data_IF_251150681834
#
_entry.id   IF_251150681834
#
_cell.length_a   1.000
_cell.length_b   1.000
_cell.length_c   1.000
_cell.angle_alpha   90.00
_cell.angle_beta   90.00
_cell.angle_gamma   90.00
#
_symmetry.space_group_name_H-M   'P 1'
#
loop_
_entity.id
_entity.type
_entity.pdbx_description
1 polymer ?
#
# COMPACT_ATOMS: atom_id res chain seq x y z
N UNK A 1 -17.55 10.99 -2.21
CA UNK A 1 -17.44 10.61 -1.29
C UNK A 1 -15.37 10.03 -1.08
N UNK A 2 -14.75 10.90 -0.15
CA UNK A 2 -13.24 10.55 -0.27
C UNK A 2 -13.21 8.87 0.38
N UNK A 3 -12.49 7.89 -0.26
CA UNK A 3 -12.24 6.42 -0.09
C UNK A 3 -11.77 6.87 1.47
N UNK A 4 -12.66 5.53 2.20
CA UNK A 4 -12.44 5.61 3.68
C UNK A 4 -10.51 5.53 3.92
N UNK A 5 -9.65 4.92 2.63
CA UNK A 5 -8.23 5.00 2.58
C UNK A 5 -7.65 6.02 2.25
N UNK A 6 -8.45 6.92 1.54
CA UNK A 6 -7.61 8.43 0.88
C UNK A 6 -6.26 8.98 1.82
N UNK A 7 -6.37 8.61 2.94
CA UNK A 7 -4.81 8.82 3.10
C UNK A 7 -3.48 8.07 3.09
N UNK A 8 -4.12 6.44 2.97
CA UNK A 8 -3.31 6.02 2.42
C UNK A 8 -2.53 6.00 1.12
N UNK A 9 -3.37 5.93 0.13
CA UNK A 9 -4.01 6.34 -1.05
C UNK A 9 -2.86 7.00 -1.55
N UNK A 10 -3.34 8.69 -0.80
CA UNK A 10 -2.36 9.36 -0.65
C UNK A 10 -0.97 9.54 -0.50
N UNK A 11 -0.35 8.88 0.48
CA UNK A 11 0.77 8.40 0.83
C UNK A 11 1.64 7.74 -0.36
N UNK A 12 0.87 6.81 -0.98
CA UNK A 12 1.29 5.60 -2.02
C UNK A 12 1.39 6.82 -3.22
N UNK A 13 0.77 7.65 -3.77
CA UNK A 13 0.83 8.10 -4.81
C UNK A 13 2.10 8.99 -4.63
N UNK A 14 2.11 9.54 -3.39
CA UNK A 14 3.51 11.16 -3.09
C UNK A 14 4.58 10.03 -3.59
N UNK A 15 4.87 9.00 -2.86
CA UNK A 15 6.51 7.97 -2.82
C UNK A 15 6.30 7.79 -4.77
N UNK A 16 5.10 7.23 -5.37
CA UNK A 16 5.24 7.44 -6.65
C UNK A 16 5.57 8.49 -7.67
N UNK A 17 5.16 9.59 -6.83
CA UNK A 17 5.87 11.06 -7.69
C UNK A 17 6.72 11.36 -7.12
N UNK A 18 7.56 11.17 -6.18
CA UNK A 18 8.73 11.79 -5.60
C UNK A 18 9.56 12.51 -6.50
N UNK A 19 10.62 13.35 -6.67
CA UNK A 19 11.38 14.06 -7.19
C UNK A 19 12.85 13.82 -6.75
N UNK A 20 13.14 12.35 -6.86
CA UNK A 20 14.56 11.18 -6.54
C UNK A 20 14.16 10.78 -5.26
N UNK A 21 15.24 9.95 -5.28
CA UNK A 21 15.22 8.86 -4.48
C UNK A 21 15.44 9.28 -3.00
N UNK A 22 16.09 10.34 -2.30
CA UNK A 22 16.23 10.78 -1.31
C UNK A 22 14.81 11.84 -0.64
N UNK A 23 13.86 12.17 -1.15
CA UNK A 23 12.27 13.26 -1.31
C UNK A 23 11.41 11.04 -1.50
N UNK A 24 11.79 10.02 -2.23
CA UNK A 24 11.01 9.34 -2.02
C UNK A 24 11.19 8.35 -0.78
N UNK A 25 12.57 7.85 -0.29
CA UNK A 25 12.60 7.87 1.34
C UNK A 25 12.47 7.81 2.13
N UNK A 26 12.45 9.67 1.85
CA UNK A 26 11.44 9.94 3.51
C UNK A 26 9.99 10.06 3.50
N UNK A 27 9.31 10.03 2.73
CA UNK A 27 8.16 9.52 2.67
C UNK A 27 7.61 8.18 2.87
N UNK A 28 8.44 7.24 2.25
CA UNK A 28 8.53 5.88 2.62
C UNK A 28 8.65 5.96 4.31
N UNK A 29 9.85 6.80 5.12
CA UNK A 29 9.37 6.40 6.68
C UNK A 29 8.60 7.13 6.93
N UNK A 30 8.29 8.03 6.57
CA UNK A 30 6.79 8.58 7.28
C UNK A 30 5.36 7.86 7.26
N UNK A 31 5.74 6.96 5.89
CA UNK A 31 4.28 6.17 5.58
C UNK A 31 4.30 4.88 5.94
N UNK A 32 5.68 4.34 6.61
CA UNK A 32 5.82 3.40 7.49
C UNK A 32 4.93 3.32 8.84
N UNK A 33 5.22 4.58 8.99
CA UNK A 33 4.41 4.71 10.61
C UNK A 33 2.86 4.22 10.61
N UNK A 34 2.41 3.82 9.71
CA UNK A 34 1.19 3.69 9.16
C UNK A 34 0.80 2.64 9.95
N UNK A 35 1.58 1.54 9.71
CA UNK A 35 1.94 0.04 9.69
C UNK A 35 2.57 -0.66 11.27
N UNK A 36 2.22 -1.99 11.31
CA UNK A 36 2.45 -2.32 12.95
C UNK A 36 4.52 -2.53 12.42
N UNK A 37 4.46 -3.18 11.46
CA UNK A 37 5.75 -3.91 11.29
C UNK A 37 5.85 -3.64 9.57
N UNK A 38 7.50 -3.27 9.51
CA UNK A 38 7.40 -3.24 8.14
C UNK A 38 7.44 -4.54 7.15
N UNK A 39 6.92 -5.42 7.70
CA UNK A 39 6.90 -6.84 7.36
C UNK A 39 5.39 -7.20 7.03
N UNK A 40 4.34 -6.34 7.09
CA UNK A 40 3.15 -6.53 7.19
C UNK A 40 2.91 -7.26 5.84
N UNK A 41 1.86 -7.91 5.15
CA UNK A 41 1.54 -8.68 4.22
C UNK A 41 0.70 -7.29 3.56
N UNK A 42 0.97 -7.34 2.23
CA UNK A 42 0.22 -6.33 1.11
C UNK A 42 0.18 -7.31 0.22
N UNK A 43 -1.25 -7.85 -0.05
CA UNK A 43 -2.21 -8.82 -1.28
C UNK A 43 -2.32 -7.52 -2.52
N UNK A 44 -1.88 -8.48 -3.78
CA UNK A 44 -2.88 -7.43 -4.49
C UNK A 44 -4.07 -8.54 -5.39
N UNK A 45 -4.55 -8.25 -5.26
CA UNK A 45 -6.18 -9.00 -5.55
C UNK A 45 -6.28 -8.58 -7.63
N UNK A 46 -5.88 -9.83 -8.44
CA UNK A 46 -5.68 -9.92 -9.18
C UNK A 46 -7.18 -10.48 -9.85
N UNK A 47 -8.23 -10.83 -9.55
CA UNK A 47 -9.53 -11.36 -9.44
C UNK A 47 -10.17 -11.65 -8.56
N UNK A 48 -11.84 -11.36 -8.93
CA UNK A 48 -13.04 -11.39 -7.81
C UNK A 48 -14.28 -12.20 -8.33
N UNK A 49 -14.35 -13.36 -7.87
CA UNK A 49 -15.28 -14.05 -8.63
C UNK A 49 -16.05 -14.85 -7.43
N UNK A 50 -17.56 -15.21 -7.46
CA UNK A 50 -18.39 -15.85 -6.50
C UNK A 50 -17.90 -15.53 -5.14
N UNK A 51 -17.44 -13.98 -4.71
CA UNK A 51 -17.05 -13.49 -3.20
C UNK A 51 -15.69 -14.44 -2.80
N UNK A 52 -14.97 -15.03 -3.94
CA UNK A 52 -13.63 -15.26 -3.14
C UNK A 52 -12.62 -14.46 -4.01
N UNK A 53 -11.49 -14.06 -3.84
CA UNK A 53 -10.14 -13.02 -4.29
C UNK A 53 -9.20 -14.16 -4.09
N UNK A 54 -8.64 -13.93 -6.00
CA UNK A 54 -7.48 -14.58 -6.35
C UNK A 54 -6.41 -13.39 -6.61
N UNK A 55 -5.01 -13.65 -5.67
CA UNK A 55 -3.88 -12.89 -5.53
C UNK A 55 -2.84 -12.87 -6.12
N UNK A 56 -2.34 -12.01 -6.21
CA UNK A 56 -0.98 -12.21 -6.69
C UNK A 56 0.17 -12.67 -5.69
N UNK A 57 1.34 -13.24 -6.28
CA UNK A 57 2.36 -13.71 -5.27
C UNK A 57 2.24 -12.38 -4.18
N UNK A 58 2.35 -13.16 -2.84
CA UNK A 58 2.41 -12.10 -1.56
C UNK A 58 3.56 -11.22 -1.58
N UNK A 59 3.90 -9.91 -1.42
CA UNK A 59 4.72 -9.12 -0.76
C UNK A 59 4.59 -8.58 0.59
N UNK A 60 5.69 -7.79 1.19
CA UNK A 60 5.73 -6.88 2.37
C UNK A 60 5.20 -5.21 2.00
N UNK A 61 5.01 -4.95 2.98
CA UNK A 61 4.85 -3.39 2.64
C UNK A 61 5.97 -2.70 2.57
N UNK A 62 7.09 -2.68 2.98
CA UNK A 62 8.44 -2.31 2.56
C UNK A 62 8.42 -2.34 1.41
N UNK A 63 8.66 -3.46 1.03
CA UNK A 63 8.96 -4.13 -0.62
C UNK A 63 8.19 -3.50 -1.31
N UNK A 64 6.84 -3.22 -1.15
CA UNK A 64 5.61 -2.80 -2.25
C UNK A 64 5.80 -1.06 -2.09
N UNK A 65 6.31 -0.22 -0.66
CA UNK A 65 6.42 0.96 -1.15
C UNK A 65 7.96 1.52 -2.19
N UNK A 66 9.01 0.26 -2.01
CA UNK A 66 10.08 0.30 -2.66
C UNK A 66 9.80 0.28 -4.05
N UNK A 67 8.80 -0.65 -4.39
CA UNK A 67 8.30 -0.63 -5.47
C UNK A 67 7.54 0.57 -6.43
N UNK A 68 6.74 1.10 -5.57
CA UNK A 68 6.27 2.62 -5.81
C UNK A 68 7.45 3.18 -6.37
N UNK A 69 8.51 3.64 -5.70
CA UNK A 69 9.43 4.43 -5.94
C UNK A 69 10.22 4.42 -6.90
N UNK A 70 10.02 2.64 -7.15
CA UNK A 70 11.29 2.58 -8.87
C UNK A 70 10.61 2.63 -9.59
N UNK A 71 9.18 2.41 -9.62
CA UNK A 71 8.46 2.48 -10.90
C UNK A 71 7.85 3.65 -11.07
N UNK A 72 7.61 4.82 -10.12
CA UNK A 72 7.22 6.00 -10.38
C UNK A 72 5.98 5.76 -10.88
N UNK A 73 5.18 5.05 -10.26
CA UNK A 73 3.25 4.94 -10.72
C UNK A 73 2.92 4.11 -9.48
N UNK A 74 1.33 4.70 -9.22
CA UNK A 74 0.80 4.12 -7.97
C UNK A 74 -0.92 3.73 -9.28
N UNK A 75 -0.54 2.81 -9.46
CA UNK A 75 -2.12 2.02 -10.72
C UNK A 75 -2.71 1.16 -9.59
N UNK A 76 -2.82 1.06 -8.50
CA UNK A 76 -3.58 0.09 -7.68
C UNK A 76 -4.81 1.35 -6.36
N UNK A 77 -5.64 0.75 -5.99
CA UNK A 77 -6.16 1.42 -4.85
C UNK A 77 -6.17 0.54 -3.72
N UNK A 78 -6.52 0.86 -2.17
CA UNK A 78 -6.82 -0.04 -1.17
C UNK A 78 -8.05 -0.25 -1.52
N UNK A 79 -8.60 -1.24 -1.25
CA UNK A 79 -9.81 -2.81 -1.23
C UNK A 79 -10.16 -2.78 0.27
N UNK A 80 -9.05 -3.03 1.10
CA UNK A 80 -8.99 -3.47 2.02
C UNK A 80 -7.83 -3.14 3.52
N UNK A 81 -8.02 -3.23 4.87
CA UNK A 81 -6.68 -2.81 5.54
C UNK A 81 -7.35 -3.44 6.76
N UNK A 82 -6.67 -4.59 7.72
CA UNK A 82 -6.50 -4.89 8.83
C UNK A 82 -6.07 -4.20 9.88
N UNK A 83 -6.72 -3.43 10.74
CA UNK A 83 -5.82 -2.98 11.85
C UNK A 83 -5.95 -3.27 13.30
N UNK A 84 -4.89 -3.04 14.19
CA UNK A 84 -4.51 -3.76 15.29
C UNK A 84 -5.23 -2.76 16.73
N UNK A 85 -5.63 -3.65 17.56
CA UNK A 85 -6.11 -2.29 18.91
C UNK A 85 -6.13 -0.93 18.96
N UNK A 86 -4.70 -0.53 18.14
CA UNK A 86 -4.04 0.45 18.31
C UNK A 86 -4.07 1.67 16.98
N UNK A 87 -4.53 0.62 16.07
CA UNK A 87 -5.09 1.30 14.78
C UNK A 87 -4.24 1.23 13.58
N UNK A 88 -3.18 0.46 13.85
CA UNK A 88 -1.59 0.26 12.90
C UNK A 88 -2.42 -0.90 11.72
N UNK A 89 -2.21 -0.55 10.73
CA UNK A 89 -2.41 -1.86 9.52
C UNK A 89 -1.54 -2.75 9.82
N UNK A 90 -1.69 -3.87 9.94
CA UNK A 90 -1.49 -5.17 9.79
C UNK A 90 -1.45 -6.35 9.15
N UNK A 91 -2.64 -5.89 7.89
CA UNK A 91 -2.56 -6.61 6.45
C UNK A 91 -3.24 -5.68 5.37
N UNK A 92 -2.94 -5.79 4.30
CA UNK A 92 -3.61 -4.57 3.35
C UNK A 92 -3.36 -5.26 1.98
N UNK A 93 -4.98 -4.90 1.17
CA UNK A 93 -5.42 -5.69 0.45
C UNK A 93 -5.24 -4.06 -0.72
N UNK A 94 -5.12 -4.49 -2.23
CA UNK A 94 -4.89 -3.72 -2.92
C UNK A 94 -5.83 -4.44 -3.77
N UNK A 95 -6.17 -4.06 -4.74
CA UNK A 95 -6.93 -3.61 -6.17
C UNK A 95 -6.68 -2.76 -7.61
N UNK A 96 -6.44 -3.20 -8.76
CA UNK A 96 -5.96 -2.47 -9.72
C UNK A 96 -6.81 -1.71 -9.72
N UNK A 97 -6.93 0.11 -9.95
CA UNK A 97 -7.77 0.97 -10.30
C UNK A 97 -8.85 0.99 -12.05
#
# INVERSE_FOLDING_TARGET
MQSEFAVIDNQFNSIAAANGVDDANNKIQTTLNYFETPDIPVLIIISQNGGFNDYDRPTTITKFLNYLKDKKAYKYRVESAKKNSSGKITELELITK
#
